data_IF_893497317647
#
_entry.id   IF_893497317647
#
_cell.length_a   1.000
_cell.length_b   1.000
_cell.length_c   1.000
_cell.angle_alpha   90.00
_cell.angle_beta   90.00
_cell.angle_gamma   90.00
#
_symmetry.space_group_name_H-M   'P 1'
#
loop_
_entity.id
_entity.type
_entity.pdbx_description
1 polymer ?
#
# COMPACT_ATOMS: atom_id res chain seq x y z
N UNK A 1 -8.77 4.14 38.98
CA UNK A 1 -10.35 3.85 38.41
C UNK A 1 -10.43 3.76 36.90
N UNK A 2 -9.57 2.64 36.18
CA UNK A 2 -9.61 3.23 34.82
C UNK A 2 -10.85 2.67 34.15
N UNK A 3 -11.21 4.29 32.99
CA UNK A 3 -12.59 3.94 32.49
C UNK A 3 -12.58 2.97 31.50
N UNK A 4 -13.17 1.86 30.85
CA UNK A 4 -13.06 1.00 30.05
C UNK A 4 -13.45 1.57 28.72
N UNK A 5 -12.54 1.62 27.64
CA UNK A 5 -12.13 2.26 26.40
C UNK A 5 -14.08 1.28 25.53
N UNK A 6 -14.20 2.41 24.93
CA UNK A 6 -15.14 1.42 23.67
C UNK A 6 -14.65 0.50 23.00
N UNK A 7 -15.31 -0.47 22.97
CA UNK A 7 -15.41 -1.88 21.64
C UNK A 7 -15.89 -1.00 20.42
N UNK A 8 -15.08 -0.51 19.74
CA UNK A 8 -16.02 -0.75 18.39
C UNK A 8 -15.93 -1.86 18.00
N UNK A 9 -17.55 -2.16 17.79
CA UNK A 9 -18.20 -3.58 17.44
C UNK A 9 -18.09 -3.85 15.95
N UNK A 10 -16.69 -4.36 15.50
CA UNK A 10 -16.89 -4.56 14.46
C UNK A 10 -17.89 -5.39 13.59
N UNK A 11 -18.89 -4.82 13.27
CA UNK A 11 -19.61 -5.23 12.39
C UNK A 11 -19.81 -6.53 11.78
N UNK A 12 -19.06 -7.65 11.64
CA UNK A 12 -18.58 -8.52 10.33
C UNK A 12 -19.99 -8.33 9.40
N UNK A 13 -20.22 -8.35 8.44
CA UNK A 13 -21.45 -8.28 7.79
C UNK A 13 -21.16 -9.76 7.34
N UNK A 14 -22.47 -10.65 7.42
CA UNK A 14 -22.48 -11.59 7.59
C UNK A 14 -22.95 -11.83 5.89
N UNK A 15 -22.96 -11.23 4.96
CA UNK A 15 -22.79 -11.30 3.83
C UNK A 15 -21.28 -10.36 3.19
N UNK A 16 -20.36 -11.21 2.71
CA UNK A 16 -19.41 -10.35 1.91
C UNK A 16 -20.26 -9.83 0.65
N UNK A 17 -20.30 -8.81 -0.08
CA UNK A 17 -20.35 -8.48 -1.63
C UNK A 17 -19.53 -9.62 -2.25
N UNK A 18 -18.32 -9.88 -2.41
CA UNK A 18 -17.66 -10.66 -3.06
C UNK A 18 -18.40 -12.21 -3.12
N UNK A 19 -19.21 -12.36 -2.18
CA UNK A 19 -19.13 -13.95 -1.92
C UNK A 19 -20.64 -14.28 -2.52
N UNK A 20 -21.52 -12.93 -2.47
CA UNK A 20 -22.59 -12.78 -3.11
C UNK A 20 -22.28 -12.54 -4.89
N UNK A 21 -21.27 -11.93 -4.98
CA UNK A 21 -21.18 -11.90 -6.62
C UNK A 21 -20.91 -13.66 -6.91
N UNK A 22 -19.60 -14.01 -6.46
CA UNK A 22 -19.37 -15.45 -6.72
C UNK A 22 -20.96 -16.36 -6.63
N UNK A 23 -21.85 -16.04 -5.75
CA UNK A 23 -22.85 -17.36 -5.76
C UNK A 23 -23.79 -16.88 -6.73
N UNK A 24 -24.12 -15.78 -7.01
CA UNK A 24 -24.86 -14.76 -8.38
C UNK A 24 -24.18 -15.77 -9.77
N UNK A 25 -22.93 -15.47 -10.07
CA UNK A 25 -22.61 -15.26 -11.27
C UNK A 25 -21.97 -16.73 -11.23
N UNK A 26 -21.53 -17.90 -10.10
CA UNK A 26 -21.46 -19.06 -10.73
C UNK A 26 -22.61 -20.00 -10.60
N UNK A 27 -23.73 -19.22 -9.81
CA UNK A 27 -24.90 -20.12 -10.24
C UNK A 27 -25.65 -19.83 -11.84
N UNK A 28 -25.78 -18.42 -12.32
CA UNK A 28 -25.82 -18.05 -13.34
C UNK A 28 -25.26 -18.68 -14.93
N UNK A 29 -23.58 -19.04 -13.97
CA UNK A 29 -22.71 -19.71 -15.25
C UNK A 29 -22.87 -21.48 -15.33
N UNK A 30 -23.90 -22.36 -14.05
CA UNK A 30 -24.13 -23.31 -14.05
C UNK A 30 -25.42 -23.21 -14.96
N UNK A 31 -26.43 -22.88 -14.16
CA UNK A 31 -27.71 -22.22 -15.51
C UNK A 31 -27.25 -22.38 -17.17
N UNK A 32 -26.56 -21.78 -17.22
CA UNK A 32 -25.93 -21.38 -18.92
C UNK A 32 -25.36 -22.84 -18.92
N UNK A 33 -24.40 -23.39 -18.27
CA UNK A 33 -23.91 -24.44 -18.38
C UNK A 33 -24.90 -25.58 -19.01
N UNK A 34 -25.66 -25.80 -17.72
CA UNK A 34 -26.77 -26.61 -17.94
C UNK A 34 -27.62 -26.29 -18.93
N UNK A 35 -28.65 -25.48 -19.48
CA UNK A 35 -29.02 -25.11 -20.36
C UNK A 35 -28.59 -25.40 -21.94
N UNK A 36 -27.14 -25.37 -22.19
CA UNK A 36 -26.75 -25.64 -23.19
C UNK A 36 -26.60 -26.62 -24.41
N UNK A 37 -26.37 -26.96 -25.51
CA UNK A 37 -26.45 -28.11 -26.07
C UNK A 37 -25.06 -28.10 -26.10
N UNK A 38 -23.81 -27.48 -25.91
CA UNK A 38 -22.79 -27.81 -25.82
C UNK A 38 -22.06 -28.90 -24.52
N UNK A 39 -21.54 -29.84 -25.13
CA UNK A 39 -20.85 -30.91 -23.95
C UNK A 39 -19.92 -30.22 -23.14
N UNK A 40 -20.18 -30.63 -21.56
CA UNK A 40 -18.84 -30.40 -20.90
C UNK A 40 -19.73 -29.20 -20.11
N UNK A 41 -20.81 -28.34 -20.10
CA UNK A 41 -21.14 -27.48 -19.69
C UNK A 41 -20.49 -26.81 -18.76
N UNK A 42 -20.78 -27.79 -17.50
CA UNK A 42 -20.45 -27.88 -15.94
C UNK A 42 -18.95 -27.42 -15.68
N UNK A 43 -17.97 -27.49 -16.79
CA UNK A 43 -16.78 -27.00 -16.45
C UNK A 43 -16.59 -25.00 -16.44
N UNK A 44 -17.71 -24.52 -16.81
CA UNK A 44 -17.97 -23.42 -16.74
C UNK A 44 -18.19 -22.49 -15.57
N UNK A 45 -19.16 -23.13 -14.34
CA UNK A 45 -19.25 -23.21 -13.13
C UNK A 45 -18.23 -23.02 -12.53
N UNK A 46 -17.38 -24.18 -12.56
CA UNK A 46 -15.99 -24.92 -11.82
C UNK A 46 -14.91 -23.74 -12.45
N UNK A 47 -14.69 -23.48 -13.59
CA UNK A 47 -14.40 -22.21 -13.52
C UNK A 47 -14.46 -20.88 -12.90
N UNK A 48 -15.70 -20.10 -13.00
CA UNK A 48 -16.03 -19.28 -12.41
C UNK A 48 -15.94 -19.16 -11.01
N UNK A 49 -16.10 -20.37 -10.14
CA UNK A 49 -15.91 -20.41 -9.27
C UNK A 49 -14.49 -20.61 -8.56
N UNK A 50 -13.46 -20.77 -9.40
CA UNK A 50 -12.20 -20.78 -9.10
C UNK A 50 -11.52 -19.49 -9.42
N UNK A 51 -12.07 -18.52 -10.49
CA UNK A 51 -11.41 -17.57 -10.82
C UNK A 51 -12.02 -16.40 -10.25
N UNK A 52 -13.44 -16.39 -10.10
CA UNK A 52 -13.95 -15.32 -9.53
C UNK A 52 -13.53 -14.73 -7.95
N UNK A 53 -12.55 -14.03 -7.80
CA UNK A 53 -12.22 -13.84 -6.37
C UNK A 53 -12.64 -12.20 -6.02
N UNK A 54 -12.11 -11.92 -4.62
CA UNK A 54 -12.36 -10.39 -4.09
C UNK A 54 -12.54 -9.31 -5.25
N UNK A 55 -11.12 -8.82 -5.44
CA UNK A 55 -10.83 -8.21 -6.85
C UNK A 55 -10.82 -8.57 -7.89
N UNK A 56 -10.36 -7.63 -9.04
CA UNK A 56 -10.29 -8.02 -10.32
C UNK A 56 -8.81 -8.28 -10.34
N UNK A 57 -7.91 -7.73 -9.84
CA UNK A 57 -6.48 -8.78 -9.83
C UNK A 57 -6.30 -9.63 -9.69
N UNK A 58 -7.12 -10.09 -8.58
CA UNK A 58 -7.04 -11.74 -7.91
C UNK A 58 -7.33 -12.48 -9.23
N UNK A 59 -8.15 -11.85 -9.27
CA UNK A 59 -9.51 -12.67 -10.11
C UNK A 59 -8.36 -12.75 -11.83
N UNK A 60 -7.88 -12.11 -12.17
CA UNK A 60 -7.25 -12.20 -13.45
C UNK A 60 -5.66 -12.74 -13.17
N UNK A 61 -5.44 -12.65 -11.75
CA UNK A 61 -4.03 -13.41 -11.85
C UNK A 61 -4.69 -15.44 -11.60
N UNK A 62 -5.82 -15.31 -11.37
CA UNK A 62 -5.97 -16.62 -10.77
C UNK A 62 -6.56 -17.18 -12.31
N UNK A 63 -6.89 -16.38 -13.25
CA UNK A 63 -7.67 -16.22 -14.83
C UNK A 63 -6.29 -17.32 -15.51
N UNK A 64 -5.15 -16.36 -15.31
CA UNK A 64 -3.69 -16.29 -16.01
C UNK A 64 -3.11 -18.08 -15.89
N UNK A 65 -3.56 -18.02 -14.93
CA UNK A 65 -2.63 -19.48 -13.72
C UNK A 65 -3.51 -20.61 -14.17
N UNK A 66 -5.03 -20.48 -14.41
CA UNK A 66 -5.50 -21.73 -14.52
C UNK A 66 -6.00 -21.79 -16.61
N UNK A 67 -5.59 -20.67 -16.85
CA UNK A 67 -5.15 -21.02 -18.52
C UNK A 67 -4.30 -21.22 -18.88
N UNK A 68 -3.14 -21.46 -18.36
CA UNK A 68 -2.14 -21.60 -18.44
C UNK A 68 -1.56 -23.29 -18.29
N UNK A 69 -1.80 -23.46 -16.71
CA UNK A 69 -2.58 -24.91 -16.37
C UNK A 69 -3.02 -25.59 -17.23
N UNK A 70 -4.18 -24.73 -17.74
CA UNK A 70 -5.22 -26.21 -18.66
C UNK A 70 -4.21 -26.13 -19.85
N UNK A 71 -3.97 -25.17 -20.98
CA UNK A 71 -3.21 -25.19 -21.48
C UNK A 71 -1.82 -26.28 -21.75
N UNK A 72 -0.95 -26.30 -20.61
CA UNK A 72 0.10 -27.01 -20.10
C UNK A 72 -0.54 -28.73 -20.30
N UNK A 73 -1.27 -29.41 -19.49
CA UNK A 73 -2.10 -30.26 -18.80
C UNK A 73 -2.76 -30.77 -19.82
N UNK A 74 -3.21 -30.30 -21.37
CA UNK A 74 -3.62 -30.78 -22.26
C UNK A 74 -2.46 -31.43 -23.53
N UNK A 75 -1.39 -29.95 -23.32
CA UNK A 75 -0.50 -30.92 -24.08
C UNK A 75 0.18 -31.72 -24.07
N UNK A 76 0.51 -31.62 -22.65
CA UNK A 76 1.38 -32.78 -21.64
C UNK A 76 0.31 -34.04 -21.91
N UNK A 77 -0.97 -34.05 -21.73
CA UNK A 77 -1.56 -35.00 -22.25
C UNK A 77 -1.34 -35.77 -23.33
N UNK A 78 -1.73 -34.79 -24.39
CA UNK A 78 -1.42 -35.45 -25.67
C UNK A 78 -0.08 -35.88 -26.38
N UNK A 79 0.83 -35.17 -25.25
CA UNK A 79 2.42 -35.81 -25.78
C UNK A 79 2.44 -37.20 -25.22
N UNK A 80 2.22 -37.18 -23.37
CA UNK A 80 2.54 -38.77 -23.15
C UNK A 80 1.31 -39.59 -22.96
N UNK A 81 -0.06 -39.08 -23.83
CA UNK A 81 -0.92 -40.10 -24.42
C UNK A 81 -0.66 -40.83 -25.98
N UNK A 82 -0.42 -40.00 -26.74
CA UNK A 82 0.19 -40.67 -27.89
C UNK A 82 1.62 -41.05 -28.15
N UNK A 83 2.56 -40.12 -28.09
CA UNK A 83 3.86 -39.79 -28.36
C UNK A 83 4.38 -41.14 -28.09
N UNK A 84 4.46 -41.47 -26.61
CA UNK A 84 5.09 -42.50 -25.46
C UNK A 84 3.99 -43.53 -25.69
N UNK A 85 4.15 -44.50 -25.91
CA UNK A 85 3.39 -46.16 -25.72
C UNK A 85 4.14 -46.40 -24.75
N UNK A 86 4.00 -46.32 -23.69
CA UNK A 86 4.48 -46.62 -22.12
C UNK A 86 3.23 -47.03 -21.47
N UNK A 87 3.35 -48.06 -20.52
CA UNK A 87 2.44 -48.09 -19.46
C UNK A 87 1.62 -47.45 -18.82
N UNK A 88 0.39 -47.40 -18.75
CA UNK A 88 -0.59 -46.46 -17.97
C UNK A 88 0.27 -45.78 -16.73
N UNK A 89 0.79 -46.68 -16.04
CA UNK A 89 1.42 -46.16 -14.62
C UNK A 89 2.17 -45.24 -14.98
N UNK A 90 3.59 -45.79 -15.54
CA UNK A 90 4.94 -45.08 -15.91
C UNK A 90 4.32 -43.68 -16.50
N UNK A 91 3.92 -43.98 -17.75
CA UNK A 91 3.24 -42.69 -18.51
C UNK A 91 2.64 -41.44 -17.71
N UNK A 92 1.50 -42.20 -16.62
CA UNK A 92 1.06 -40.97 -15.88
C UNK A 92 1.72 -40.14 -14.69
N UNK A 93 2.99 -41.13 -14.20
CA UNK A 93 3.81 -40.97 -13.31
C UNK A 93 4.77 -39.74 -13.51
N UNK A 94 5.35 -40.07 -15.13
CA UNK A 94 6.22 -39.05 -15.77
C UNK A 94 5.55 -37.96 -16.37
N UNK A 95 4.29 -37.95 -16.57
CA UNK A 95 3.39 -36.59 -17.02
C UNK A 95 3.07 -35.98 -15.61
N UNK A 96 2.70 -36.17 -14.58
CA UNK A 96 2.23 -36.01 -13.39
C UNK A 96 3.84 -34.80 -12.89
N UNK A 97 5.09 -35.44 -12.91
CA UNK A 97 6.20 -35.15 -13.12
C UNK A 97 6.92 -34.35 -13.39
N UNK A 98 6.70 -34.18 -14.71
CA UNK A 98 6.61 -32.83 -15.76
C UNK A 98 5.73 -31.97 -15.62
N UNK A 99 4.69 -32.06 -15.17
CA UNK A 99 3.69 -30.77 -14.76
C UNK A 99 4.24 -30.11 -13.79
N UNK A 100 4.88 -30.81 -12.90
CA UNK A 100 5.41 -30.67 -11.55
C UNK A 100 6.54 -29.82 -11.78
N UNK A 101 7.54 -29.95 -12.40
CA UNK A 101 8.48 -29.79 -12.84
C UNK A 101 8.40 -28.82 -13.81
N UNK A 102 7.39 -28.36 -14.73
CA UNK A 102 7.02 -27.67 -15.91
C UNK A 102 6.35 -26.25 -15.03
N UNK A 103 5.72 -26.88 -14.33
CA UNK A 103 5.03 -25.77 -13.65
C UNK A 103 5.55 -25.08 -12.65
N UNK A 104 6.68 -25.60 -11.93
CA UNK A 104 7.37 -24.54 -11.12
C UNK A 104 8.47 -24.02 -11.64
N UNK A 105 8.95 -24.55 -13.22
CA UNK A 105 9.59 -23.23 -14.08
C UNK A 105 8.86 -21.62 -14.54
N UNK A 106 7.77 -22.47 -14.70
CA UNK A 106 7.01 -21.27 -15.38
C UNK A 106 6.10 -20.49 -14.52
N UNK A 107 6.57 -20.91 -12.92
CA UNK A 107 6.03 -19.59 -11.89
C UNK A 107 4.86 -19.70 -11.60
N UNK A 108 3.91 -21.40 -12.14
CA UNK A 108 2.81 -21.72 -11.35
C UNK A 108 2.86 -21.83 -10.25
N UNK A 109 1.74 -21.08 -9.39
CA UNK A 109 1.10 -21.21 -7.82
C UNK A 109 0.35 -22.16 -7.56
N UNK A 110 -0.39 -21.81 -8.59
CA UNK A 110 -2.14 -23.08 -8.95
C UNK A 110 -2.24 -23.66 -10.05
N UNK A 111 -1.64 -23.12 -10.52
CA UNK A 111 -2.08 -23.88 -12.15
C UNK A 111 -1.70 -25.28 -12.44
N UNK A 112 -0.47 -25.31 -12.19
CA UNK A 112 0.06 -26.71 -11.74
C UNK A 112 -0.81 -28.31 -11.67
N UNK A 113 -1.32 -27.71 -10.69
CA UNK A 113 -2.34 -28.52 -10.08
C UNK A 113 -3.92 -28.77 -11.20
N UNK A 114 -4.08 -27.90 -11.60
CA UNK A 114 -4.88 -28.12 -12.72
C UNK A 114 -4.51 -28.57 -13.92
N UNK A 115 -3.36 -28.29 -14.04
CA UNK A 115 -2.39 -28.97 -15.31
C UNK A 115 -2.57 -30.85 -14.68
N UNK A 116 -2.30 -31.38 -13.49
CA UNK A 116 -2.10 -32.59 -13.19
C UNK A 116 -3.66 -33.12 -13.32
N UNK A 117 -5.05 -32.73 -12.48
CA UNK A 117 -6.23 -32.46 -12.86
C UNK A 117 -6.30 -32.85 -14.31
N UNK A 118 -6.44 -32.01 -15.19
CA UNK A 118 -6.58 -32.67 -16.53
C UNK A 118 -5.81 -33.87 -17.08
N UNK A 119 -4.89 -34.19 -16.80
CA UNK A 119 -3.93 -35.35 -16.92
C UNK A 119 -4.77 -36.59 -16.46
N UNK A 120 -5.05 -36.78 -14.88
CA UNK A 120 -5.65 -37.69 -14.99
C UNK A 120 -7.31 -37.75 -15.36
N UNK A 121 -7.86 -36.92 -15.29
CA UNK A 121 -9.49 -37.01 -16.04
C UNK A 121 -9.43 -37.05 -17.43
N UNK A 122 -8.35 -36.45 -18.43
CA UNK A 122 -8.49 -36.77 -19.67
C UNK A 122 -8.37 -38.49 -19.67
N UNK A 123 -6.78 -38.99 -19.09
CA UNK A 123 -6.96 -40.24 -19.48
C UNK A 123 -7.84 -41.65 -18.61
N UNK A 124 -8.16 -41.17 -17.59
CA UNK A 124 -9.17 -41.94 -17.18
C UNK A 124 -10.45 -41.75 -17.21
N UNK A 125 -10.92 -40.66 -17.47
CA UNK A 125 -12.03 -40.67 -17.87
C UNK A 125 -12.87 -40.21 -18.88
N UNK A 126 -12.06 -39.99 -19.92
CA UNK A 126 -12.10 -38.92 -21.02
C UNK A 126 -11.82 -40.07 -22.29
N UNK A 127 -10.57 -41.07 -21.76
CA UNK A 127 -9.81 -42.08 -23.09
C UNK A 127 -10.47 -41.81 -24.46
N UNK A 128 -11.59 -41.99 -24.26
CA UNK A 128 -12.32 -42.67 -26.30
C UNK A 128 -12.53 -41.19 -26.83
N UNK A 129 -12.76 -39.79 -26.02
CA UNK A 129 -12.96 -38.81 -26.62
C UNK A 129 -11.91 -37.34 -26.29
N UNK A 130 -11.12 -37.65 -26.17
CA UNK A 130 -9.74 -37.61 -25.43
C UNK A 130 -9.35 -36.15 -26.29
N UNK A 131 -9.93 -35.73 -28.03
CA UNK A 131 -9.54 -34.81 -28.89
C UNK A 131 -10.35 -33.93 -28.93
N UNK A 132 -11.71 -34.35 -28.48
CA UNK A 132 -12.84 -33.52 -28.36
C UNK A 132 -12.81 -32.63 -27.13
N UNK A 133 -12.71 -33.59 -25.68
CA UNK A 133 -13.09 -33.17 -24.42
C UNK A 133 -11.72 -31.91 -24.05
N UNK A 134 -10.55 -31.81 -24.67
CA UNK A 134 -9.43 -30.99 -24.58
C UNK A 134 -9.30 -29.99 -24.83
N UNK A 135 -9.85 -29.70 -26.17
CA UNK A 135 -10.52 -28.27 -26.69
C UNK A 135 -11.31 -27.25 -26.09
N UNK A 136 -12.48 -28.66 -26.25
CA UNK A 136 -13.57 -28.24 -25.54
C UNK A 136 -13.87 -27.48 -23.95
N UNK A 137 -12.87 -28.12 -22.99
CA UNK A 137 -12.71 -27.67 -21.64
C UNK A 137 -11.86 -26.37 -21.62
N UNK A 138 -10.58 -25.85 -22.61
CA UNK A 138 -10.06 -25.18 -22.87
C UNK A 138 -11.38 -23.85 -23.25
N UNK A 139 -12.04 -24.42 -24.12
CA UNK A 139 -13.06 -23.06 -24.69
C UNK A 139 -13.91 -22.80 -23.26
N UNK A 140 -14.31 -23.52 -22.56
CA UNK A 140 -15.23 -23.67 -21.11
C UNK A 140 -14.45 -22.66 -20.27
N UNK A 141 -13.22 -23.04 -19.86
CA UNK A 141 -12.19 -22.25 -19.12
C UNK A 141 -11.84 -21.06 -19.73
N UNK A 142 -11.82 -20.77 -20.56
CA UNK A 142 -11.55 -19.67 -21.53
C UNK A 142 -13.14 -18.45 -21.01
N UNK A 143 -14.30 -19.05 -21.47
CA UNK A 143 -15.01 -18.41 -21.28
C UNK A 143 -15.30 -18.14 -19.75
N UNK A 144 -15.17 -19.06 -19.08
CA UNK A 144 -15.22 -18.83 -17.50
C UNK A 144 -14.52 -17.86 -17.00
N UNK A 145 -12.94 -17.31 -17.58
CA UNK A 145 -12.78 -16.63 -16.61
C UNK A 145 -13.05 -15.15 -17.37
N UNK A 146 -13.65 -15.15 -18.75
CA UNK A 146 -14.02 -13.92 -19.14
C UNK A 146 -15.39 -13.57 -18.53
N UNK A 147 -16.06 -14.45 -18.19
CA UNK A 147 -17.03 -13.99 -17.44
C UNK A 147 -16.83 -13.35 -16.01
N UNK A 148 -15.73 -14.42 -15.57
CA UNK A 148 -15.42 -14.11 -13.82
C UNK A 148 -14.59 -12.40 -14.06
N UNK A 149 -14.34 -12.34 -15.09
CA UNK A 149 -13.28 -10.99 -15.18
C UNK A 149 -14.64 -9.51 -15.80
N UNK A 150 -15.37 -9.89 -16.20
CA UNK A 150 -16.29 -9.01 -16.10
C UNK A 150 -17.42 -8.77 -15.06
N UNK A 151 -17.74 -9.63 -14.73
CA UNK A 151 -18.12 -9.99 -13.70
C UNK A 151 -17.61 -9.10 -12.13
N UNK A 152 -16.16 -9.12 -11.74
CA UNK A 152 -15.24 -8.51 -11.23
C UNK A 152 -14.96 -6.97 -11.48
N UNK A 153 -15.64 -6.89 -12.78
CA UNK A 153 -15.03 -5.22 -13.04
C UNK A 153 -16.67 -4.35 -12.95
N UNK A 154 -17.84 -5.34 -13.30
CA UNK A 154 -19.27 -4.53 -13.45
C UNK A 154 -19.92 -5.08 -12.52
N UNK A 155 -20.24 -6.23 -11.89
CA UNK A 155 -20.64 -6.44 -10.74
C UNK A 155 -20.47 -6.34 -9.58
N UNK A 156 -20.68 -5.53 -8.81
CA UNK A 156 -20.00 -5.02 -7.24
C UNK A 156 -18.59 -4.71 -7.59
N UNK A 157 -18.13 -3.90 -8.10
CA UNK A 157 -16.31 -3.76 -8.37
C UNK A 157 -16.06 -3.30 -7.33
N UNK A 158 -14.58 -4.18 -7.16
CA UNK A 158 -13.79 -4.02 -6.09
C UNK A 158 -13.76 -2.58 -5.61
N UNK A 159 -13.46 -2.27 -3.93
CA UNK A 159 -13.23 -1.08 -3.50
C UNK A 159 -11.75 -0.78 -2.85
N UNK A 160 -10.84 -1.50 -3.19
CA UNK A 160 -9.65 -1.78 -2.46
C UNK A 160 -8.80 -0.67 -2.51
N UNK A 161 -8.83 -0.23 -4.20
CA UNK A 161 -8.60 1.52 -3.98
C UNK A 161 -8.91 2.16 -3.55
N UNK A 162 -10.32 2.86 -3.01
CA UNK A 162 -10.68 3.43 -3.01
C UNK A 162 -10.47 3.44 -1.51
N UNK A 163 -10.82 2.38 -0.89
CA UNK A 163 -10.42 1.77 0.80
C UNK A 163 -9.11 2.32 1.25
N UNK A 164 -8.05 2.01 0.41
CA UNK A 164 -6.96 2.47 0.86
C UNK A 164 -6.66 3.63 0.71
N UNK A 165 -7.16 4.74 -0.22
CA UNK A 165 -6.90 6.04 -0.15
C UNK A 165 -7.41 6.27 0.97
N UNK A 166 -8.78 5.87 1.28
CA UNK A 166 -9.37 6.25 2.42
C UNK A 166 -8.50 5.91 3.84
N UNK A 167 -7.91 4.86 3.95
CA UNK A 167 -6.92 4.60 4.98
C UNK A 167 -5.70 5.26 5.58
N UNK A 168 -5.37 5.65 3.79
CA UNK A 168 -4.05 6.49 4.05
C UNK A 168 -4.45 8.26 4.63
N UNK A 169 -5.65 8.70 3.89
CA UNK A 169 -6.05 10.21 4.26
C UNK A 169 -6.19 10.06 5.89
N UNK A 170 -7.12 9.21 6.82
CA UNK A 170 -7.65 8.87 8.20
C UNK A 170 -5.84 9.26 8.84
N UNK A 171 -5.05 8.12 8.51
CA UNK A 171 -3.66 7.97 9.09
C UNK A 171 -3.19 9.21 8.83
N UNK A 172 -3.07 10.30 7.95
CA UNK A 172 -2.48 11.31 7.86
C UNK A 172 -3.47 12.38 9.13
N UNK A 173 -4.59 12.33 9.26
CA UNK A 173 -5.29 12.76 9.96
C UNK A 173 -5.01 12.35 11.47
N UNK A 174 -4.27 11.20 11.65
CA UNK A 174 -4.19 10.41 12.76
C UNK A 174 -2.68 11.22 12.90
N UNK A 175 -1.87 11.36 12.46
CA UNK A 175 -0.69 12.26 12.09
C UNK A 175 -0.64 13.54 12.58
N UNK A 176 -1.52 14.38 11.70
CA UNK A 176 -1.82 15.73 12.36
C UNK A 176 -2.53 16.25 13.91
N UNK A 177 -3.19 15.30 14.47
CA UNK A 177 -4.14 14.71 15.71
C UNK A 177 -2.75 14.86 16.48
N UNK A 178 -1.50 13.55 16.44
CA UNK A 178 -0.50 13.96 17.11
C UNK A 178 0.10 14.82 17.07
N UNK A 179 0.69 15.54 15.94
CA UNK A 179 1.00 16.85 15.97
C UNK A 179 0.04 17.91 16.76
N UNK A 180 -1.02 18.25 16.93
CA UNK A 180 -1.81 19.01 17.28
C UNK A 180 -1.48 19.13 18.90
N UNK A 181 -1.75 17.78 19.45
CA UNK A 181 -1.50 17.44 20.99
C UNK A 181 0.07 18.09 21.30
N UNK A 182 1.20 17.43 20.54
CA UNK A 182 2.11 18.43 20.67
C UNK A 182 2.29 20.11 20.72
N UNK A 183 1.47 20.48 19.70
CA UNK A 183 1.14 21.72 19.47
C UNK A 183 0.61 22.53 21.04
N UNK A 184 -0.38 21.87 21.57
CA UNK A 184 -1.19 22.38 22.69
C UNK A 184 -0.25 22.09 23.88
N UNK A 185 0.51 21.17 23.69
CA UNK A 185 1.82 20.77 25.13
C UNK A 185 2.52 21.97 25.56
N UNK A 186 2.99 22.66 24.04
CA UNK A 186 3.52 23.67 24.06
C UNK A 186 2.93 24.75 24.30
N UNK A 187 1.74 25.42 23.91
CA UNK A 187 0.59 26.16 25.08
C UNK A 187 0.40 26.02 26.28
N UNK A 188 0.67 25.22 26.53
CA UNK A 188 0.11 25.11 28.14
C UNK A 188 0.92 25.42 29.36
N UNK A 189 0.81 26.53 30.24
CA UNK A 189 1.97 26.80 31.22
C UNK A 189 2.17 26.06 31.49
N UNK A 190 1.53 24.97 32.35
CA UNK A 190 2.68 23.71 32.78
C UNK A 190 2.39 22.38 32.30
N UNK A 191 3.58 22.23 31.16
CA UNK A 191 3.26 20.99 30.42
C UNK A 191 4.13 19.82 30.98
N UNK A 192 3.10 18.53 30.63
CA UNK A 192 3.14 17.65 31.39
C UNK A 192 3.99 16.42 30.57
N UNK A 193 4.94 15.79 31.02
CA UNK A 193 5.25 14.85 29.97
C UNK A 193 4.30 13.20 29.92
N UNK A 194 4.29 13.16 29.05
CA UNK A 194 3.31 11.75 28.54
C UNK A 194 4.26 10.75 29.60
N UNK A 195 3.26 9.55 30.03
CA UNK A 195 3.79 8.15 30.60
C UNK A 195 4.68 7.67 29.58
N UNK A 196 5.52 6.48 30.29
CA UNK A 196 6.49 5.96 29.33
C UNK A 196 5.09 4.73 28.67
N UNK A 197 4.04 4.46 29.55
CA UNK A 197 3.14 3.72 28.71
C UNK A 197 2.18 4.28 27.53
N UNK A 198 1.86 5.38 27.81
CA UNK A 198 1.08 6.25 27.16
C UNK A 198 1.62 6.05 25.78
N UNK A 199 2.94 7.33 25.62
CA UNK A 199 4.09 7.11 24.72
C UNK A 199 3.81 5.88 23.57
N UNK A 200 4.10 4.53 24.41
CA UNK A 200 4.49 3.42 23.74
C UNK A 200 3.38 2.68 22.98
N UNK A 201 1.87 3.01 23.95
CA UNK A 201 0.86 2.66 23.07
C UNK A 201 0.53 3.27 21.94
N UNK A 202 0.78 4.76 21.75
CA UNK A 202 0.39 5.57 20.83
C UNK A 202 1.33 5.46 19.54
N UNK A 203 2.73 5.02 19.94
CA UNK A 203 3.46 4.54 18.70
C UNK A 203 3.11 2.97 18.26
N UNK A 204 2.58 2.71 18.80
CA UNK A 204 1.95 0.97 18.33
C UNK A 204 0.90 1.21 17.85
N UNK A 205 0.10 2.00 18.24
CA UNK A 205 -1.05 2.44 17.40
C UNK A 205 -1.05 2.48 16.12
N UNK A 206 -0.21 3.55 16.05
CA UNK A 206 0.22 4.06 14.85
C UNK A 206 0.98 3.31 13.59
N UNK A 207 2.11 2.68 14.30
CA UNK A 207 2.75 1.43 14.21
C UNK A 207 1.80 0.58 13.59
N UNK A 208 0.61 -0.21 14.20
CA UNK A 208 -0.17 -1.12 13.65
C UNK A 208 -1.05 -0.48 12.66
N UNK A 209 -1.45 0.46 12.51
CA UNK A 209 -1.70 1.09 11.36
C UNK A 209 -1.48 1.23 10.32
N UNK A 210 0.02 1.50 10.09
CA UNK A 210 0.97 2.10 8.66
C UNK A 210 0.94 0.30 8.38
N UNK A 211 1.25 -0.67 9.31
CA UNK A 211 1.46 -2.17 8.65
C UNK A 211 0.04 -2.50 8.04
N UNK A 212 -1.18 -1.92 8.93
CA UNK A 212 -2.30 -2.69 7.95
C UNK A 212 -2.49 -1.89 6.83
N UNK A 213 -2.41 -0.65 6.21
CA UNK A 213 -2.04 0.15 5.12
C UNK A 213 -1.35 -0.92 4.15
N UNK A 214 0.10 -0.95 4.80
CA UNK A 214 0.89 -1.88 3.81
C UNK A 214 0.30 -3.11 3.26
N UNK A 215 -0.42 -4.13 4.31
CA UNK A 215 -0.75 -4.86 3.83
C UNK A 215 -1.88 -4.51 2.53
N UNK A 216 -2.99 -3.94 2.74
CA UNK A 216 -4.03 -3.88 1.49
C UNK A 216 -2.90 -2.99 0.57
N UNK A 217 -2.43 -2.48 0.99
CA UNK A 217 -0.98 -1.92 -0.42
C UNK A 217 -1.39 -2.66 -1.54
N UNK A 218 -1.03 -4.04 -0.57
CA UNK A 218 -0.41 -5.22 -1.63
C UNK A 218 -1.57 -5.97 -2.56
N UNK A 219 -2.54 -5.83 -1.75
CA UNK A 219 -4.15 -6.62 -2.12
C UNK A 219 -4.20 -5.16 -4.09
N UNK A 220 -4.35 -4.25 -3.54
CA UNK A 220 -4.49 -2.82 -4.40
C UNK A 220 -3.49 -2.74 -5.44
N UNK A 221 -2.03 -3.31 -5.49
CA UNK A 221 -1.16 -3.12 -5.94
C UNK A 221 -1.33 -4.40 -7.43
N UNK A 222 -2.07 -5.56 -6.78
CA UNK A 222 -2.83 -6.57 -7.74
C UNK A 222 -3.93 -6.20 -8.68
N UNK A 223 -4.49 -4.89 -8.44
CA UNK A 223 -5.36 -4.25 -9.37
C UNK A 223 -4.75 -2.96 -10.40
N UNK A 224 -3.80 -3.22 -10.28
CA UNK A 224 -2.57 -2.14 -11.24
C UNK A 224 -2.78 -2.89 -12.68
N UNK A 225 -2.62 -4.39 -12.63
CA UNK A 225 -2.31 -5.38 -13.68
C UNK A 225 -0.96 -5.54 -13.01
N UNK A 226 -0.32 -5.60 -15.17
CA UNK A 226 0.78 -6.81 -14.85
C UNK A 226 2.28 -6.01 -14.58
N UNK A 227 2.35 -4.34 -14.43
CA UNK A 227 3.96 -3.58 -13.87
C UNK A 227 3.24 -2.64 -13.05
N UNK A 228 2.53 -2.65 -11.96
CA UNK A 228 2.68 -2.44 -10.95
C UNK A 228 3.28 -1.13 -10.51
N UNK A 229 4.65 -1.09 -10.73
CA UNK A 229 5.71 -0.51 -10.35
C UNK A 229 5.80 0.89 -11.26
N UNK A 230 5.04 0.93 -12.24
CA UNK A 230 5.28 2.07 -13.61
C UNK A 230 3.80 2.84 -13.42
N UNK A 231 3.01 2.22 -12.62
CA UNK A 231 1.70 2.73 -12.21
C UNK A 231 1.77 4.18 -11.30
N UNK A 232 2.08 5.66 -11.61
CA UNK A 232 1.44 6.81 -10.96
C UNK A 232 0.84 6.63 -9.37
N UNK A 233 -0.35 5.84 -9.21
CA UNK A 233 -0.90 5.63 -7.99
C UNK A 233 0.47 4.17 -7.01
N UNK A 234 1.13 3.87 -7.90
CA UNK A 234 2.03 3.10 -6.96
C UNK A 234 3.16 3.84 -6.36
N UNK A 235 3.46 4.84 -7.34
CA UNK A 235 4.61 5.94 -6.88
C UNK A 235 3.79 6.92 -5.78
N UNK A 236 2.75 7.34 -5.82
CA UNK A 236 2.12 8.05 -5.02
C UNK A 236 2.10 7.27 -3.18
N UNK A 237 1.47 5.83 -3.51
CA UNK A 237 1.69 5.20 -2.14
C UNK A 237 3.37 4.78 -1.91
N UNK A 238 4.13 4.75 -2.84
CA UNK A 238 5.23 4.72 -2.38
C UNK A 238 5.92 6.09 -1.25
N UNK A 239 5.27 7.06 -1.93
CA UNK A 239 6.18 8.39 -1.66
C UNK A 239 5.15 8.33 -0.27
N UNK A 240 3.90 8.47 0.18
CA UNK A 240 3.02 8.23 1.13
C UNK A 240 3.76 7.58 2.79
N UNK A 241 4.18 6.66 1.82
CA UNK A 241 5.10 5.15 2.72
C UNK A 241 6.17 6.45 3.37
N UNK A 242 6.87 6.34 2.70
CA UNK A 242 8.42 6.75 3.27
C UNK A 242 8.02 8.10 4.37
N UNK A 243 7.46 9.24 3.42
CA UNK A 243 6.69 10.45 4.29
C UNK A 243 5.81 9.89 5.68
N UNK A 244 5.15 9.26 5.56
CA UNK A 244 4.34 8.50 6.91
C UNK A 244 5.18 7.92 7.81
N UNK A 245 6.12 7.42 7.37
CA UNK A 245 7.28 6.09 8.23
C UNK A 245 7.97 7.67 8.96
N UNK A 246 8.62 8.49 8.14
CA UNK A 246 9.91 8.79 8.45
C UNK A 246 9.13 10.08 9.39
N UNK A 247 8.07 10.99 9.42
CA UNK A 247 7.12 11.53 10.15
C UNK A 247 6.86 11.08 11.52
N UNK A 248 6.25 9.58 11.07
CA UNK A 248 6.48 9.05 12.85
C UNK A 248 7.58 9.08 13.59
N UNK A 249 8.87 8.13 12.91
CA UNK A 249 10.04 8.55 13.35
C UNK A 249 10.02 10.12 14.05
N UNK A 250 10.02 11.39 13.48
CA UNK A 250 10.14 12.54 13.69
C UNK A 250 9.01 12.99 15.36
N UNK A 251 8.12 12.45 14.99
CA UNK A 251 6.72 12.35 16.20
C UNK A 251 7.23 11.49 17.48
N UNK A 252 7.76 10.54 17.30
CA UNK A 252 7.88 9.92 18.45
C UNK A 252 9.38 10.47 19.00
N UNK A 253 10.23 11.29 18.41
CA UNK A 253 11.35 11.57 19.01
C UNK A 253 10.60 13.16 19.78
N UNK A 254 9.57 14.01 19.21
CA UNK A 254 9.01 14.84 19.83
C UNK A 254 8.81 14.49 21.08
N UNK A 255 8.10 13.45 20.95
CA UNK A 255 7.22 12.68 22.20
C UNK A 255 8.48 12.24 23.27
N UNK A 256 9.69 11.90 22.98
CA UNK A 256 11.02 11.36 23.64
C UNK A 256 11.46 12.62 24.72
N UNK A 257 10.91 13.81 23.84
CA UNK A 257 11.89 15.10 24.72
C UNK A 257 11.25 15.72 26.22
N UNK A 258 11.99 15.93 27.26
CA UNK A 258 11.47 16.07 28.46
C UNK A 258 10.53 17.27 28.56
N UNK A 259 9.51 17.38 29.31
CA UNK A 259 8.46 18.92 29.26
C UNK A 259 9.20 19.95 28.99
N UNK A 260 8.72 20.80 27.84
CA UNK A 260 9.51 22.35 27.93
C UNK A 260 9.27 22.88 29.01
N UNK A 261 10.00 24.17 28.74
CA UNK A 261 10.18 25.08 29.99
C UNK A 261 10.10 26.34 29.40
N UNK A 262 9.40 27.31 30.01
CA UNK A 262 8.34 28.63 29.52
C UNK A 262 9.53 29.64 30.23
N UNK A 263 9.93 29.68 30.57
CA UNK A 263 11.62 30.75 31.12
C UNK A 263 12.85 30.53 30.63
N UNK A 264 13.71 31.49 30.65
CA UNK A 264 13.10 32.95 30.13
C UNK A 264 12.13 33.49 29.26
N UNK A 265 11.58 34.77 28.99
CA UNK A 265 9.82 34.60 27.95
C UNK A 265 10.90 34.49 26.55
N UNK A 266 12.32 34.96 26.18
CA UNK A 266 12.65 34.12 24.77
C UNK A 266 12.04 32.96 24.95
N UNK A 267 12.28 31.74 26.10
CA UNK A 267 12.22 30.73 25.40
C UNK A 267 10.57 30.64 25.36
N UNK A 268 9.79 31.22 25.65
CA UNK A 268 8.22 31.24 25.26
C UNK A 268 7.89 31.79 24.35
N UNK A 269 8.69 33.25 23.58
CA UNK A 269 8.76 33.12 22.15
C UNK A 269 9.11 32.29 21.30
N UNK A 270 10.12 31.52 21.68
CA UNK A 270 10.61 30.21 20.71
C UNK A 270 9.71 29.12 20.42
N UNK A 271 8.37 28.79 21.77
CA UNK A 271 7.97 27.84 21.70
C UNK A 271 6.98 28.23 20.78
N UNK A 272 6.11 29.64 21.34
CA UNK A 272 5.17 30.05 19.98
C UNK A 272 5.81 29.61 18.67
N UNK A 273 6.68 30.03 18.20
CA UNK A 273 7.32 30.06 16.63
C UNK A 273 7.44 28.38 16.55
N UNK A 274 7.68 27.28 17.57
CA UNK A 274 7.57 25.95 17.26
C UNK A 274 6.37 25.76 16.94
N UNK A 275 5.44 26.13 17.50
CA UNK A 275 3.46 25.90 17.58
C UNK A 275 2.89 26.58 16.03
N UNK A 276 4.12 27.53 15.52
CA UNK A 276 3.59 27.72 14.12
C UNK A 276 3.75 27.08 13.35
N UNK A 277 4.82 26.81 13.51
CA UNK A 277 5.48 24.78 12.19
C UNK A 277 4.42 24.23 12.82
N UNK A 278 4.11 23.60 13.75
CA UNK A 278 3.70 22.66 13.72
C UNK A 278 2.06 22.49 12.87
N UNK A 279 1.62 23.87 13.11
CA UNK A 279 0.35 24.34 12.77
C UNK A 279 0.25 24.13 11.09
N UNK A 280 1.27 24.56 10.20
CA UNK A 280 1.68 24.88 9.24
C UNK A 280 1.67 23.31 8.42
N UNK A 281 2.92 22.56 9.84
CA UNK A 281 2.29 21.07 9.14
C UNK A 281 1.12 20.21 8.90
N UNK A 282 0.39 20.55 9.96
CA UNK A 282 -1.05 20.19 10.42
C UNK A 282 -2.01 20.35 8.96
N UNK A 283 -1.65 21.44 8.49
CA UNK A 283 -2.47 22.14 7.58
C UNK A 283 -2.15 21.37 6.07
N UNK A 284 -0.60 21.44 5.96
CA UNK A 284 0.04 20.56 5.14
C UNK A 284 -0.59 18.90 5.13
N UNK A 285 -0.79 18.65 5.91
CA UNK A 285 -1.14 16.92 6.00
C UNK A 285 -2.29 16.52 5.72
N UNK A 286 -3.62 17.87 6.48
CA UNK A 286 -5.18 17.80 6.15
C UNK A 286 -5.43 18.06 5.06
N UNK A 287 -4.65 19.22 4.02
CA UNK A 287 -4.17 19.30 2.71
C UNK A 287 -4.31 18.14 1.54
N UNK A 288 -3.39 17.40 1.88
CA UNK A 288 -2.55 15.93 1.31
C UNK A 288 -3.98 15.23 2.00
N UNK A 289 -4.48 14.68 3.03
CA UNK A 289 -5.64 14.08 3.39
C UNK A 289 -6.83 14.42 2.23
N UNK A 290 -7.47 15.63 2.06
CA UNK A 290 -8.15 15.90 1.27
C UNK A 290 -7.96 15.50 -0.07
N UNK A 291 -7.24 16.07 -0.75
CA UNK A 291 -6.72 15.38 -1.88
C UNK A 291 -6.42 14.21 -2.34
N UNK A 292 -6.09 13.08 -1.24
CA UNK A 292 -6.07 11.87 -1.28
C UNK A 292 -7.59 11.15 -1.27
N UNK A 293 -8.72 11.85 -0.76
CA UNK A 293 -9.90 11.42 -0.51
C UNK A 293 -10.82 12.10 -1.74
N UNK A 294 -10.26 13.12 -2.68
CA UNK A 294 -10.96 13.00 -4.05
C UNK A 294 -11.07 12.17 -4.82
N UNK A 295 -12.46 11.76 -4.99
CA UNK A 295 -12.71 11.21 -6.12
C UNK A 295 -11.68 11.13 -7.65
N UNK A 296 -11.73 12.63 -8.03
CA UNK A 296 -10.51 12.78 -9.21
C UNK A 296 -9.32 12.17 -9.41
N UNK A 297 -8.59 11.85 -7.70
CA UNK A 297 -7.18 11.26 -7.94
C UNK A 297 -7.71 9.73 -8.15
N UNK A 298 -8.67 9.08 -8.33
CA UNK A 298 -8.98 7.91 -9.24
C UNK A 298 -9.45 7.90 -10.43
N UNK A 299 -9.84 8.55 -11.25
CA UNK A 299 -10.20 9.28 -12.06
C UNK A 299 -8.71 9.53 -13.11
N UNK A 300 -8.16 10.82 -12.53
CA UNK A 300 -6.93 11.58 -13.15
C UNK A 300 -5.86 10.81 -12.66
N UNK A 301 -5.70 10.03 -11.43
CA UNK A 301 -4.26 9.49 -11.33
C UNK A 301 -3.01 9.83 -10.84
N UNK A 302 -3.16 11.74 -10.57
CA UNK A 302 -2.54 12.47 -10.42
C UNK A 302 -3.20 13.39 -9.01
N UNK A 303 -2.39 14.11 -8.11
CA UNK A 303 -2.76 14.68 -7.66
C UNK A 303 -2.45 16.21 -7.54
N UNK A 304 -3.73 17.11 -7.31
CA UNK A 304 -3.33 18.51 -8.15
C UNK A 304 -1.95 19.22 -6.83
N UNK A 305 -1.83 19.82 -6.93
CA UNK A 305 -0.19 20.35 -6.54
C UNK A 305 -0.73 21.79 -6.06
N UNK A 306 -1.24 22.61 -6.32
CA UNK A 306 -1.21 24.00 -6.27
C UNK A 306 -1.48 24.50 -4.81
N UNK A 307 -2.66 23.58 -3.77
CA UNK A 307 -2.79 24.09 -2.74
C UNK A 307 -1.80 23.71 -1.98
N UNK A 308 -1.01 22.29 -2.54
CA UNK A 308 0.09 21.50 -1.89
C UNK A 308 1.65 22.47 -1.51
N UNK A 309 1.68 23.16 -2.52
CA UNK A 309 2.45 24.13 -3.07
C UNK A 309 2.71 25.23 -2.14
N UNK A 310 1.22 26.06 -2.08
CA UNK A 310 1.33 27.09 -1.13
C UNK A 310 1.54 27.00 0.32
N UNK A 311 0.69 25.84 0.96
CA UNK A 311 0.81 25.32 2.30
C UNK A 311 2.34 24.91 2.34
N UNK A 312 3.10 24.92 1.67
CA UNK A 312 4.62 24.23 1.87
C UNK A 312 5.45 25.34 1.88
N UNK A 313 5.65 26.50 1.29
CA UNK A 313 5.77 27.65 0.84
C UNK A 313 5.50 28.53 2.66
N UNK A 314 4.20 28.26 2.72
CA UNK A 314 4.51 29.25 4.03
C UNK A 314 4.76 27.93 5.65
N UNK A 315 4.97 26.85 5.39
CA UNK A 315 5.86 25.77 6.46
C UNK A 315 7.07 26.36 6.34
N UNK A 316 7.97 26.30 5.40
CA UNK A 316 9.33 27.25 5.13
C UNK A 316 9.60 27.74 5.40
N UNK A 317 8.66 29.24 4.76
CA UNK A 317 8.78 30.48 5.97
C UNK A 317 8.73 30.52 7.40
N UNK A 318 7.93 29.74 7.77
CA UNK A 318 8.06 29.75 9.45
C UNK A 318 9.26 28.74 9.90
N UNK A 319 9.99 27.77 9.02
CA UNK A 319 10.80 26.88 9.72
C UNK A 319 11.92 27.77 9.32
N UNK A 320 12.15 28.59 8.60
CA UNK A 320 13.43 29.44 8.53
C UNK A 320 13.45 30.94 9.62
N UNK A 321 12.02 31.05 9.85
CA UNK A 321 11.62 31.99 11.27
C UNK A 321 12.12 31.62 12.23
N UNK A 322 12.03 29.93 12.60
CA UNK A 322 12.43 29.35 13.93
C UNK A 322 13.88 29.10 13.91
N UNK A 323 14.24 28.82 13.03
CA UNK A 323 15.97 28.74 12.52
C UNK A 323 16.70 29.98 13.10
N UNK A 324 16.43 31.15 13.16
CA UNK A 324 16.61 32.43 13.47
C UNK A 324 16.74 32.49 14.66
N UNK A 325 15.52 32.42 15.44
CA UNK A 325 15.06 32.66 16.81
C UNK A 325 15.94 31.45 17.58
N UNK A 326 15.98 30.09 17.28
CA UNK A 326 16.73 29.53 18.50
C UNK A 326 17.65 29.89 17.87
N UNK A 327 18.58 30.49 17.45
CA UNK A 327 20.36 30.87 17.26
C UNK A 327 19.95 32.03 18.25
N UNK A 328 18.95 32.98 18.82
CA UNK A 328 18.61 34.10 19.15
C UNK A 328 18.57 34.16 20.74
N UNK A 329 17.96 33.07 21.01
CA UNK A 329 17.22 32.37 22.54
C UNK A 329 18.41 31.73 23.04
N UNK A 330 18.71 31.21 22.74
CA UNK A 330 20.30 29.96 23.24
C UNK A 330 21.27 31.19 23.46
N UNK A 331 21.68 32.14 22.74
CA UNK A 331 22.76 33.20 23.63
C UNK A 331 21.59 34.18 24.35
N UNK A 332 20.80 34.84 24.33
CA UNK A 332 20.03 35.24 25.73
C UNK A 332 19.66 34.49 26.62
N UNK A 333 19.29 33.25 26.53
CA UNK A 333 19.02 32.45 27.95
C UNK A 333 20.16 31.71 28.13
N UNK A 334 21.40 31.57 28.10
CA UNK A 334 22.89 31.07 28.07
C UNK A 334 22.72 30.74 29.51
N UNK A 335 22.85 32.54 30.28
CA UNK A 335 23.09 32.92 31.27
C UNK A 335 21.77 32.37 32.64
N UNK A 336 20.78 32.03 32.27
CA UNK A 336 19.42 31.56 33.04
C UNK A 336 18.99 30.22 32.62
N UNK A 337 19.35 29.63 31.38
CA UNK A 337 18.86 27.91 31.58
C UNK A 337 20.24 27.15 30.92
N UNK A 338 20.24 26.31 32.06
CA UNK A 338 21.26 25.00 32.04
C UNK A 338 21.35 24.52 30.87
N UNK A 339 22.77 24.28 30.44
CA UNK A 339 23.28 23.72 28.99
C UNK A 339 22.42 22.52 28.25
N UNK A 340 22.08 21.68 29.66
CA UNK A 340 21.00 20.22 29.25
C UNK A 340 19.94 20.92 28.90
N UNK A 341 19.40 22.10 28.85
CA UNK A 341 17.93 22.57 28.39
C UNK A 341 18.30 23.26 27.45
N UNK A 342 19.39 23.81 26.93
CA UNK A 342 19.57 24.60 25.87
C UNK A 342 20.00 23.77 24.36
N UNK A 343 20.27 22.44 24.91
CA UNK A 343 20.55 21.12 23.80
C UNK A 343 19.55 20.68 23.63
N UNK A 344 18.20 20.25 24.99
CA UNK A 344 16.62 19.72 24.35
C UNK A 344 16.03 20.97 23.33
N UNK A 345 16.10 22.27 23.83
CA UNK A 345 15.91 23.51 22.61
C UNK A 345 15.92 22.92 21.27
N UNK A 346 17.13 23.32 21.50
CA UNK A 346 18.18 22.91 20.21
C UNK A 346 18.05 21.44 18.91
N UNK A 347 17.85 20.52 19.80
CA UNK A 347 17.58 19.27 19.31
C UNK A 347 15.71 19.04 18.91
N UNK A 348 14.86 19.98 20.07
CA UNK A 348 12.88 19.87 19.08
C UNK A 348 13.34 20.83 17.91
N UNK A 349 14.25 21.81 17.66
CA UNK A 349 13.70 22.73 16.84
C UNK A 349 14.64 22.16 15.47
N UNK A 350 15.49 21.35 15.55
CA UNK A 350 16.49 20.46 14.72
C UNK A 350 15.02 19.01 14.29
N UNK A 351 14.28 18.76 15.21
CA UNK A 351 13.26 17.79 14.84
C UNK A 351 12.38 18.55 14.32
N UNK A 352 11.77 19.71 14.59
CA UNK A 352 10.89 20.33 13.36
C UNK A 352 11.46 20.63 12.30
N UNK A 353 13.00 21.62 12.37
CA UNK A 353 13.58 21.50 10.78
C UNK A 353 13.81 20.01 9.49
N UNK A 354 13.80 19.02 10.70
CA UNK A 354 14.02 17.74 10.37
C UNK A 354 12.53 17.42 9.15
N UNK A 355 11.01 17.54 9.81
CA UNK A 355 9.79 17.46 9.65
C UNK A 355 9.76 17.89 8.60
N UNK A 356 10.44 19.29 8.35
CA UNK A 356 9.61 20.28 7.35
C UNK A 356 10.55 19.67 5.95
N UNK A 357 12.14 19.57 6.34
CA UNK A 357 12.87 18.35 5.30
C UNK A 357 12.12 17.18 4.82
N UNK A 358 11.95 16.53 5.52
CA UNK A 358 10.84 15.25 5.45
C UNK A 358 9.87 15.41 4.60
N UNK A 359 8.89 16.36 4.84
CA UNK A 359 7.91 17.22 3.81
C UNK A 359 7.76 17.08 2.79
N UNK A 360 9.01 18.19 2.45
CA UNK A 360 9.48 18.47 1.38
C UNK A 360 10.22 17.63 0.24
N UNK A 361 11.03 16.74 0.62
CA UNK A 361 11.36 15.56 0.05
C UNK A 361 10.67 14.44 0.02
N UNK A 362 9.75 14.31 0.26
CA UNK A 362 8.72 13.03 0.20
C UNK A 362 7.32 13.05 0.05
N UNK A 363 6.62 14.73 0.19
CA UNK A 363 5.59 14.64 -0.20
C UNK A 363 5.33 14.69 -1.80
N UNK A 364 4.27 13.51 -2.03
CA UNK A 364 3.99 13.38 -3.93
C UNK A 364 3.60 14.76 -4.60
N UNK A 365 4.37 14.86 -5.71
CA UNK A 365 4.06 16.04 -6.46
C UNK A 365 4.93 17.20 -6.02
N UNK A 366 5.52 16.97 -4.51
CA UNK A 366 6.53 18.50 -4.40
C UNK A 366 7.93 17.99 -4.30
N UNK A 367 8.02 16.40 -4.05
CA UNK A 367 9.30 15.87 -4.30
C UNK A 367 9.80 16.01 -5.17
N UNK A 368 11.13 17.56 -5.63
CA UNK A 368 11.65 17.74 -6.65
C UNK A 368 12.77 16.56 -7.08
N UNK A 369 12.45 15.93 -8.47
CA UNK A 369 13.22 14.56 -9.02
C UNK A 369 14.98 15.47 -8.55
N UNK A 370 15.24 16.03 -7.75
CA UNK A 370 16.79 15.35 -7.51
C UNK A 370 16.80 14.22 -7.15
N UNK A 371 17.40 13.22 -7.95
CA UNK A 371 18.06 11.53 -7.37
C UNK A 371 19.19 12.54 -6.72
N UNK A 372 19.38 11.57 -5.36
CA UNK A 372 20.58 12.01 -4.38
C UNK A 372 21.83 12.11 -5.54
N UNK A 373 21.86 11.43 -5.85
CA UNK A 373 23.01 11.13 -7.08
C UNK A 373 23.43 12.69 -7.90
N UNK A 374 22.69 13.40 -8.09
CA UNK A 374 22.42 14.59 -8.78
C UNK A 374 22.97 15.88 -7.73
N UNK A 375 22.25 15.72 -6.59
CA UNK A 375 23.05 16.85 -5.52
C UNK A 375 24.53 16.19 -4.88
N UNK A 376 25.33 15.05 -5.07
CA UNK A 376 26.15 14.61 -4.71
C UNK A 376 27.54 15.32 -5.98
N UNK A 377 27.05 15.10 -7.51
CA UNK A 377 27.48 15.37 -8.28
C UNK A 377 27.74 17.33 -8.39
N UNK A 378 26.18 17.86 -7.94
CA UNK A 378 27.27 19.27 -7.87
C UNK A 378 27.81 19.41 -6.88
N UNK A 379 27.82 18.92 -5.79
CA UNK A 379 28.98 19.60 -4.77
C UNK A 379 30.00 19.35 -5.47
N UNK A 380 30.09 17.86 -5.58
CA UNK A 380 31.81 17.73 -6.88
C UNK A 380 32.36 18.41 -7.55
N UNK A 381 31.37 19.09 -8.00
CA UNK A 381 31.54 20.42 -9.02
C UNK A 381 32.06 21.63 -8.65
N UNK A 382 31.89 21.96 -7.58
CA UNK A 382 31.93 23.47 -6.78
C UNK A 382 33.33 23.49 -6.30
N UNK A 383 34.70 22.31 -6.30
CA UNK A 383 35.52 21.77 -5.26
C UNK A 383 37.00 21.91 -6.46
N UNK A 384 37.16 22.54 -7.96
CA UNK A 384 37.95 22.29 -8.57
C UNK A 384 37.82 23.27 -9.73
N UNK A 385 38.43 24.74 -9.52
CA UNK A 385 38.72 25.82 -10.29
C UNK A 385 39.63 26.17 -9.00
N UNK A 386 40.51 26.90 -9.09
CA UNK A 386 41.26 27.63 -8.69
C UNK A 386 42.52 27.16 -8.16
N UNK A 387 43.63 27.58 -8.91
CA UNK A 387 45.47 27.40 -8.54
C UNK A 387 46.22 26.27 -9.37
N UNK A 388 46.63 26.75 -10.97
CA UNK A 388 47.52 27.87 -11.00
C UNK A 388 48.47 26.49 -11.36
N UNK A 389 49.35 26.39 -12.96
CA UNK A 389 50.43 26.88 -12.77
C UNK A 389 51.79 26.10 -12.38
#
# INVERSE_FOLDING_TARGET
MAAPTPKTTQRNPWVVRSDLRLAVVTGLSAGFGLLSDIPFGYYLPMTTAAVLSSSYGSSLKLGIQRLLGSLMGVILLVIFSRSLQLPLALSLGLALGATRLLGGALGLQVGYKVAGNIIIMGWLVHNSEETVWGPLRLFWTSLGIVISLWAARWIWPSRTIPELHQQWASFLDSLAEELNLESHQLQQERPHRLSTTERRTRRTTLLNTINTIRQQRQTAQMELGASPENHPLHRLWSQLDLLSSQLLSTIDGLRGLPAPIHFPDDVRHLHTQEVRVLEKEITLLNTLADEIRRPSLLNQQTMRCEALKSAFQDLQTEANELEHQVLQTTKSAQAQVSAQRLRQMVLRASLLGHMVMITRDNTPGLAGSTPVLAQALASDGSAGSGGLR
#
